data_IF_122912208335
#
_entry.id   IF_122912208335
#
_cell.length_a   1.000
_cell.length_b   1.000
_cell.length_c   1.000
_cell.angle_alpha   90.00
_cell.angle_beta   90.00
_cell.angle_gamma   90.00
#
_symmetry.space_group_name_H-M   'P 1'
#
loop_
_entity.id
_entity.type
_entity.pdbx_description
1 polymer ?
#
# COMPACT_ATOMS: atom_id res chain seq x y z
N UNK A 1 -1.14 -12.00 -7.77
CA UNK A 1 -2.15 -11.19 -7.63
C UNK A 1 -3.72 -10.72 -8.07
N UNK A 2 -4.35 -10.69 -9.37
CA UNK A 2 -5.69 -10.87 -9.20
C UNK A 2 -6.07 -12.21 -8.62
N UNK A 3 -6.12 -13.26 -8.43
CA UNK A 3 -6.03 -14.20 -7.75
C UNK A 3 -6.31 -13.93 -6.04
N UNK A 4 -5.44 -13.34 -5.32
CA UNK A 4 -5.38 -12.68 -3.98
C UNK A 4 -6.46 -11.78 -3.52
N UNK A 5 -6.71 -10.65 -4.91
CA UNK A 5 -7.31 -9.27 -4.99
C UNK A 5 -8.56 -9.97 -5.13
N UNK A 6 -9.01 -11.03 -5.72
CA UNK A 6 -10.66 -11.43 -5.70
C UNK A 6 -11.01 -12.54 -4.44
N UNK A 7 -10.04 -12.79 -3.77
CA UNK A 7 -10.28 -13.38 -2.25
C UNK A 7 -10.89 -12.75 -1.10
N UNK A 8 -10.44 -10.80 -1.43
CA UNK A 8 -11.32 -10.34 -0.22
C UNK A 8 -12.44 -9.47 -0.70
N UNK A 9 -12.70 -9.46 0.06
CA UNK A 9 -14.91 -8.74 0.24
C UNK A 9 -14.33 -7.71 0.13
N UNK A 10 -15.18 -6.80 -0.52
CA UNK A 10 -15.44 -5.03 -1.01
C UNK A 10 -15.28 -4.71 1.02
N UNK A 11 -14.21 -3.52 0.99
CA UNK A 11 -14.27 -2.97 2.28
C UNK A 11 -12.79 -3.56 3.12
N UNK A 12 -12.68 -5.00 2.59
CA UNK A 12 -11.40 -5.41 2.79
C UNK A 12 -9.96 -4.68 2.88
N UNK A 13 -10.30 -4.10 1.28
CA UNK A 13 -8.81 -3.50 0.50
C UNK A 13 -9.06 -2.21 0.57
N UNK A 14 -8.01 -1.53 0.88
CA UNK A 14 -8.18 0.10 0.69
C UNK A 14 -6.76 0.51 0.28
N UNK A 15 -6.61 1.53 -0.19
CA UNK A 15 -5.45 2.50 -1.27
C UNK A 15 -5.35 3.79 -0.45
N UNK A 16 -4.28 4.07 0.12
CA UNK A 16 -3.90 5.43 0.26
C UNK A 16 -3.72 6.57 -0.53
N UNK A 17 -4.17 8.06 0.31
CA UNK A 17 -4.30 8.91 -0.94
C UNK A 17 -3.13 9.51 -1.13
N UNK A 18 -1.55 9.04 -0.70
CA UNK A 18 -0.58 9.15 -1.23
C UNK A 18 -0.75 7.86 -2.18
N UNK A 19 -1.03 7.04 -2.55
CA UNK A 19 -0.81 6.27 -3.94
C UNK A 19 -1.45 6.71 -4.52
N UNK A 20 -2.78 7.21 -4.85
CA UNK A 20 -3.64 7.55 -5.34
C UNK A 20 -2.72 9.05 -6.12
N UNK A 21 -2.25 9.62 -5.32
CA UNK A 21 -1.68 10.67 -5.99
C UNK A 21 -0.20 10.13 -6.82
N UNK A 22 0.47 9.62 -6.08
CA UNK A 22 1.46 8.75 -7.16
C UNK A 22 1.14 8.41 -8.81
N UNK A 23 0.28 7.63 -8.55
CA UNK A 23 -0.84 6.99 -9.71
C UNK A 23 -1.22 8.22 -10.44
N UNK A 24 -1.97 9.07 -9.98
CA UNK A 24 -2.65 10.48 -11.06
C UNK A 24 -1.08 11.25 -11.24
N UNK A 25 -0.34 11.06 -10.91
CA UNK A 25 0.80 11.61 -11.30
C UNK A 25 1.64 11.06 -12.58
N UNK A 26 2.04 9.74 -12.36
CA UNK A 26 2.02 9.42 -13.44
C UNK A 26 1.24 9.02 -14.51
N UNK A 27 -0.59 8.82 -14.38
CA UNK A 27 -1.31 8.85 -15.50
C UNK A 27 -1.91 10.57 -16.46
N UNK A 28 -1.06 11.78 -15.54
CA UNK A 28 -1.06 12.90 -16.11
C UNK A 28 0.23 13.27 -16.13
N UNK A 29 1.48 12.99 -16.21
CA UNK A 29 2.12 12.78 -16.92
C UNK A 29 2.50 12.20 -18.41
N UNK A 30 1.78 11.21 -18.54
CA UNK A 30 1.61 10.22 -20.04
C UNK A 30 0.41 10.17 -20.21
N UNK A 31 0.11 10.75 -21.38
CA UNK A 31 -0.99 10.84 -22.20
C UNK A 31 -1.41 9.42 -22.98
N UNK A 32 -0.60 8.28 -23.09
CA UNK A 32 -0.37 7.26 -23.46
C UNK A 32 -1.18 6.40 -22.11
N UNK A 33 -0.39 6.72 -21.41
CA UNK A 33 -1.11 5.87 -19.78
C UNK A 33 -1.96 5.70 -19.52
N UNK A 34 -2.75 7.19 -19.58
CA UNK A 34 -3.80 7.58 -19.58
C UNK A 34 -4.94 6.74 -20.41
N UNK A 35 -4.77 6.94 -21.17
CA UNK A 35 -5.33 6.01 -22.79
C UNK A 35 -5.54 5.08 -22.61
N UNK A 36 -4.41 4.09 -21.88
CA UNK A 36 -4.26 2.49 -21.82
C UNK A 36 -4.93 2.37 -20.14
N UNK A 37 -4.73 2.85 -19.13
CA UNK A 37 -5.19 2.18 -17.64
C UNK A 37 -6.40 3.16 -17.41
N UNK A 38 -6.68 4.63 -17.90
CA UNK A 38 -7.61 5.56 -17.09
C UNK A 38 -9.04 4.71 -16.82
N UNK A 39 -9.31 3.77 -17.39
CA UNK A 39 -10.82 2.81 -17.54
C UNK A 39 -10.40 2.02 -16.11
N UNK A 40 -9.47 1.08 -16.48
CA UNK A 40 -9.07 0.09 -15.29
C UNK A 40 -8.57 1.11 -13.64
N UNK A 41 -7.89 2.38 -13.76
CA UNK A 41 -8.05 2.93 -12.46
C UNK A 41 -9.25 3.49 -12.08
N UNK A 42 -10.21 4.25 -12.84
CA UNK A 42 -11.46 4.73 -12.15
C UNK A 42 -12.23 3.17 -11.56
N UNK A 43 -12.12 2.34 -12.31
CA UNK A 43 -12.78 1.06 -11.69
C UNK A 43 -12.35 0.63 -10.44
N UNK A 44 -11.11 0.61 -10.44
CA UNK A 44 -10.35 0.12 -9.35
C UNK A 44 -11.11 1.31 -7.86
N UNK A 45 -10.20 2.66 -8.27
CA UNK A 45 -11.34 3.62 -6.92
C UNK A 45 -12.83 3.15 -6.26
N UNK A 46 -13.33 2.49 -7.51
CA UNK A 46 -14.89 2.20 -6.90
C UNK A 46 -14.96 1.13 -6.25
N UNK A 47 -13.68 -0.11 -6.15
CA UNK A 47 -13.50 -1.08 -5.49
C UNK A 47 -13.07 -0.87 -4.04
N UNK A 48 -12.16 0.01 -4.13
CA UNK A 48 -11.33 0.41 -3.18
C UNK A 48 -11.48 1.75 -1.98
N UNK A 49 -11.47 1.07 -0.81
CA UNK A 49 -11.81 2.25 0.12
C UNK A 49 -10.87 3.25 0.11
N UNK A 50 -10.85 4.47 -0.04
CA UNK A 50 -9.44 5.48 0.05
C UNK A 50 -9.56 5.87 1.36
N UNK A 51 -8.25 5.56 1.74
CA UNK A 51 -7.56 6.28 3.07
C UNK A 51 -7.04 7.59 2.87
N UNK A 52 -8.09 8.41 3.56
CA UNK A 52 -7.48 9.93 3.59
C UNK A 52 -5.69 9.96 4.34
N UNK A 53 -4.78 10.54 4.29
CA UNK A 53 -3.75 10.77 4.97
C UNK A 53 -3.79 11.50 6.12
N UNK A 54 -4.31 10.99 8.01
CA UNK A 54 -4.94 11.44 9.08
C UNK A 54 -3.41 12.30 10.08
N UNK A 55 -4.01 12.75 10.64
CA UNK A 55 -3.44 13.08 12.23
C UNK A 55 -2.57 12.12 12.67
N UNK A 56 -3.34 11.21 13.24
CA UNK A 56 -2.74 9.94 13.68
C UNK A 56 -1.97 8.94 12.89
N UNK A 57 -1.96 8.64 11.30
CA UNK A 57 -1.06 8.03 10.39
C UNK A 57 0.60 9.27 10.39
N UNK A 58 0.16 10.97 10.38
CA UNK A 58 1.98 11.39 10.90
C UNK A 58 2.06 11.30 11.78
N UNK A 59 1.52 11.09 12.88
CA UNK A 59 2.42 10.96 14.21
C UNK A 59 3.18 9.67 14.01
N UNK A 60 2.30 8.77 13.33
CA UNK A 60 3.53 7.10 13.31
C UNK A 60 4.29 7.50 12.36
N UNK A 61 4.11 7.87 11.27
CA UNK A 61 4.82 8.33 9.99
C UNK A 61 6.22 8.95 11.04
N UNK A 62 6.38 10.18 11.83
CA UNK A 62 7.13 10.65 12.58
C UNK A 62 8.03 9.73 13.09
N UNK A 63 7.09 8.99 14.48
CA UNK A 63 8.18 8.16 15.28
C UNK A 63 8.93 7.16 14.00
N UNK A 64 8.21 6.47 12.99
CA UNK A 64 8.67 5.38 12.42
C UNK A 64 9.97 6.11 11.64
N UNK A 65 10.08 7.25 10.78
CA UNK A 65 10.90 7.94 9.87
C UNK A 65 12.49 7.89 11.41
N UNK A 66 11.77 8.83 12.77
CA UNK A 66 13.00 9.20 13.86
C UNK A 66 13.52 8.07 13.99
N UNK A 67 13.07 6.64 14.14
CA UNK A 67 13.54 5.73 14.33
C UNK A 67 14.26 4.78 12.95
N UNK A 68 13.94 4.47 11.74
CA UNK A 68 14.92 4.45 10.82
C UNK A 68 15.79 4.78 10.67
N UNK A 69 15.77 6.26 10.68
CA UNK A 69 17.20 7.20 10.96
C UNK A 69 17.77 6.75 11.59
N UNK A 70 17.98 6.82 13.15
CA UNK A 70 18.76 6.26 14.22
C UNK A 70 19.26 5.02 13.72
N UNK A 71 18.58 4.12 13.18
CA UNK A 71 19.48 3.09 12.47
C UNK A 71 19.93 2.82 11.22
N UNK A 72 20.13 4.10 10.55
CA UNK A 72 20.61 4.33 9.21
C UNK A 72 20.21 3.57 8.16
N UNK A 73 18.68 3.09 7.71
CA UNK A 73 17.76 2.51 7.34
C UNK A 73 16.67 3.21 6.51
N UNK A 74 16.46 4.60 6.11
CA UNK A 74 15.71 5.26 5.51
C UNK A 74 15.14 4.59 4.96
N UNK A 75 13.52 4.62 4.67
CA UNK A 75 12.79 4.10 3.46
C UNK A 75 12.13 6.14 2.72
N UNK A 76 12.04 5.90 1.54
CA UNK A 76 11.12 6.62 0.71
C UNK A 76 10.20 7.62 1.54
N UNK A 77 10.07 9.05 1.30
CA UNK A 77 8.96 9.76 1.97
C UNK A 77 7.63 9.35 1.63
N UNK A 78 6.90 8.59 0.73
CA UNK A 78 6.20 8.05 0.19
C UNK A 78 5.88 6.74 1.09
N UNK A 79 6.57 5.72 0.54
CA UNK A 79 6.39 4.60 1.42
C UNK A 79 6.82 4.66 3.05
N UNK A 80 7.39 5.89 3.48
CA UNK A 80 7.36 6.08 4.84
C UNK A 80 5.81 6.38 5.31
N UNK A 81 5.05 7.45 4.99
CA UNK A 81 4.09 7.84 4.68
C UNK A 81 2.74 6.79 4.81
N UNK A 82 3.09 5.99 3.82
CA UNK A 82 2.35 4.05 3.99
C UNK A 82 2.23 3.51 4.93
N UNK A 83 3.77 3.46 5.33
CA UNK A 83 4.20 2.04 6.51
C UNK A 83 3.46 3.11 7.78
N UNK A 84 3.45 3.88 7.83
CA UNK A 84 2.95 4.95 9.07
C UNK A 84 1.64 4.72 8.90
N UNK A 85 0.70 4.75 8.32
CA UNK A 85 -0.30 4.83 8.57
C UNK A 85 -0.90 3.21 8.43
N UNK A 86 -0.19 2.38 8.00
CA UNK A 86 -0.33 1.49 7.77
C UNK A 86 -0.18 0.95 9.85
N UNK A 87 0.75 1.01 9.97
CA UNK A 87 1.09 1.01 11.48
C UNK A 87 -0.04 1.70 12.48
N UNK A 88 -0.43 2.99 11.90
CA UNK A 88 -1.44 3.86 13.12
C UNK A 88 -2.93 3.06 12.76
N UNK A 89 -2.92 2.30 12.04
CA UNK A 89 -4.55 1.50 11.47
C UNK A 89 -4.45 0.00 11.82
N UNK A 90 -3.37 -0.63 12.41
CA UNK A 90 -3.11 -2.03 12.21
C UNK A 90 -3.66 -2.82 10.43
N UNK A 91 -2.63 -2.31 9.50
CA UNK A 91 -3.46 -2.56 9.15
C UNK A 91 -2.11 -3.16 8.01
N UNK A 92 -2.19 -4.59 7.19
CA UNK A 92 -1.05 -4.91 6.02
C UNK A 92 -0.77 -4.28 5.07
N UNK A 93 0.40 -4.12 4.43
CA UNK A 93 0.87 -3.38 3.47
C UNK A 93 1.34 -4.31 2.45
N UNK A 94 0.10 -4.63 1.38
CA UNK A 94 0.42 -5.26 0.27
C UNK A 94 1.37 -4.74 -1.04
N UNK A 95 3.10 -5.26 -1.02
CA UNK A 95 3.55 -4.00 -1.84
C UNK A 95 4.68 -5.52 -2.16
N UNK A 96 5.01 -4.73 -3.83
CA UNK A 96 6.07 -5.39 -3.93
C UNK A 96 7.52 -5.31 -4.28
N UNK A 97 7.58 -4.57 -3.27
CA UNK A 97 8.85 -3.48 -2.47
C UNK A 97 9.17 -3.77 -0.60
N UNK A 98 9.13 -5.09 -0.48
CA UNK A 98 9.20 -5.80 0.85
C UNK A 98 9.73 -5.67 1.29
N UNK A 99 11.36 -5.53 1.06
CA UNK A 99 12.98 -5.10 1.43
C UNK A 99 12.93 -3.86 1.91
N UNK A 100 11.83 -2.87 1.71
CA UNK A 100 11.81 -1.23 2.56
C UNK A 100 10.89 -1.58 3.29
N UNK A 101 9.94 -1.89 3.27
CA UNK A 101 8.97 -2.08 4.14
C UNK A 101 9.25 -2.94 5.31
N UNK A 102 10.16 -3.91 5.29
CA UNK A 102 10.48 -4.82 6.52
C UNK A 102 11.35 -4.23 6.89
N UNK A 103 11.32 -3.02 7.26
CA UNK A 103 13.06 -2.38 7.97
C UNK A 103 11.86 -1.68 8.77
N UNK A 104 10.53 -1.38 8.42
CA UNK A 104 9.38 -0.69 9.68
C UNK A 104 9.21 -1.46 10.83
N UNK A 105 9.51 -1.52 12.19
CA UNK A 105 8.91 -2.05 13.27
C UNK A 105 7.74 -2.68 13.14
N UNK A 106 7.43 -3.53 13.39
CA UNK A 106 5.68 -3.75 14.09
C UNK A 106 4.90 -4.09 12.65
N UNK A 107 5.09 -3.56 11.48
CA UNK A 107 4.54 -3.93 10.39
C UNK A 107 4.80 -4.83 9.64
N UNK A 108 3.34 -5.52 8.68
CA UNK A 108 3.21 -6.30 8.28
C UNK A 108 2.99 -6.26 6.97
N UNK A 109 3.94 -6.73 5.69
CA UNK A 109 3.60 -7.07 4.93
C UNK A 109 3.34 -7.99 4.13
N UNK A 110 2.97 -8.12 2.82
CA UNK A 110 2.54 -9.26 1.88
C UNK A 110 3.25 -8.83 0.15
N UNK A 111 3.69 -10.13 -0.39
CA UNK A 111 3.78 -9.38 -1.93
C UNK A 111 3.03 -10.89 -2.70
N UNK A 112 1.96 -10.71 -3.23
CA UNK A 112 0.83 -10.93 -3.80
C UNK A 112 1.66 -11.31 -5.35
N UNK A 113 2.06 -11.19 -5.37
CA UNK A 113 3.39 -11.12 -7.50
C UNK A 113 3.67 -12.47 -6.84
N UNK A 114 4.68 -13.12 -5.83
CA UNK A 114 4.93 -14.06 -4.91
C UNK A 114 4.26 -15.79 -4.57
N UNK A 115 2.82 -15.13 -4.15
CA UNK A 115 2.05 -16.42 -3.43
C UNK A 115 1.23 -17.15 -4.09
N UNK A 116 1.75 -17.21 -5.77
CA UNK A 116 0.87 -18.07 -6.38
C UNK A 116 0.47 -19.63 -6.09
N UNK A 117 1.08 -19.97 -5.04
CA UNK A 117 1.12 -21.42 -4.15
C UNK A 117 0.89 -21.22 -3.22
N UNK A 118 0.38 -19.74 -2.38
CA UNK A 118 0.63 -20.03 -0.65
C UNK A 118 -1.45 -19.55 -0.25
N UNK A 119 -2.31 -19.70 -1.44
CA UNK A 119 -3.36 -19.72 -1.83
C UNK A 119 -4.19 -20.57 -0.57
N UNK A 120 -3.65 -21.74 -0.17
CA UNK A 120 -3.68 -22.91 0.43
C UNK A 120 -4.23 -22.03 1.91
N UNK A 121 -3.31 -21.44 2.36
CA UNK A 121 -3.67 -20.80 3.76
C UNK A 121 -4.70 -20.12 4.15
N UNK A 122 -5.35 -19.52 3.29
CA UNK A 122 -6.45 -18.24 3.15
C UNK A 122 -7.55 -19.42 3.45
N UNK A 123 -7.54 -20.04 2.92
CA UNK A 123 -8.88 -21.15 2.61
C UNK A 123 -9.43 -22.28 4.16
N UNK A 124 -9.35 -21.41 5.48
CA UNK A 124 -9.70 -22.43 5.81
C UNK A 124 -11.10 -21.23 6.89
N UNK A 125 -12.19 -22.51 6.85
CA UNK A 125 -13.33 -21.87 7.56
C UNK A 125 -12.72 -21.31 8.88
#
# INVERSE_FOLDING_TARGET
MMAAFAQHTPGELAISTVTVMEIEYGLTGQPAARERYGQVWTALQTELTVLDYQAADAQETAQLRQHLRQAGTPIGPYDLQLAGTALARGLTVVTNNTREFTRAPGLTCEDWRTDADNISNYLRP
#
